data_IF_566075942571
#
_entry.id   IF_566075942571
#
_cell.length_a   1.000
_cell.length_b   1.000
_cell.length_c   1.000
_cell.angle_alpha   90.00
_cell.angle_beta   90.00
_cell.angle_gamma   90.00
#
_symmetry.space_group_name_H-M   'P 1'
#
loop_
_entity.id
_entity.type
_entity.pdbx_description
1 polymer ?
#
# COMPACT_ATOMS: atom_id res chain seq x y z
N UNK A 1 -4.09 -17.38 -14.21
CA UNK A 1 -3.30 -17.52 -13.45
C UNK A 1 -2.85 -16.39 -12.68
N UNK A 2 -2.44 -16.49 -11.42
CA UNK A 2 -1.81 -14.98 -10.89
C UNK A 2 -0.24 -14.70 -11.57
N UNK A 3 -0.14 -13.61 -11.93
CA UNK A 3 1.45 -13.07 -12.14
C UNK A 3 2.43 -12.96 -11.14
N UNK A 4 2.23 -12.53 -10.01
CA UNK A 4 2.66 -12.72 -8.96
C UNK A 4 1.80 -13.21 -7.68
N UNK A 5 3.35 -13.77 -6.66
CA UNK A 5 2.23 -14.16 -5.52
C UNK A 5 1.92 -12.61 -4.37
N UNK A 6 1.60 -12.91 -3.56
CA UNK A 6 0.89 -12.15 -2.89
C UNK A 6 1.27 -12.31 -1.25
N UNK A 7 1.95 -11.17 -0.24
CA UNK A 7 2.14 -11.33 0.81
C UNK A 7 1.26 -10.65 1.65
N UNK A 8 0.37 -11.56 2.59
CA UNK A 8 -0.32 -10.81 3.61
C UNK A 8 0.42 -9.70 4.71
N UNK A 9 0.06 -8.74 4.86
CA UNK A 9 0.83 -7.55 5.63
C UNK A 9 -0.24 -6.52 6.09
N UNK A 10 0.46 -6.11 7.05
CA UNK A 10 -0.23 -4.79 7.94
C UNK A 10 0.29 -3.69 8.49
N UNK A 11 0.72 -3.27 7.40
CA UNK A 11 1.45 -1.41 7.21
C UNK A 11 0.73 -0.84 6.73
N UNK A 12 0.92 0.42 6.88
CA UNK A 12 -0.20 1.25 6.91
C UNK A 12 0.27 2.12 5.77
N UNK A 13 -0.67 2.95 5.20
CA UNK A 13 -0.14 3.49 3.30
C UNK A 13 -1.40 4.80 3.63
N UNK A 14 -0.95 5.28 2.56
CA UNK A 14 -1.97 6.57 2.27
C UNK A 14 -2.24 6.37 0.80
N UNK A 15 -3.28 7.03 0.42
CA UNK A 15 -4.09 6.29 -0.50
C UNK A 15 -4.47 8.01 -1.14
N UNK A 16 -4.21 8.73 -2.07
CA UNK A 16 -5.21 9.62 -2.71
C UNK A 16 -5.49 9.56 -4.16
N UNK A 17 -6.62 10.25 -4.56
CA UNK A 17 -7.24 10.83 -5.49
C UNK A 17 -5.95 11.50 -6.31
N UNK A 18 -5.59 10.84 -8.07
CA UNK A 18 -4.72 11.47 -8.87
C UNK A 18 -5.55 12.49 -9.52
N UNK A 19 -6.21 13.44 -8.93
CA UNK A 19 -7.02 14.49 -9.85
C UNK A 19 -6.34 14.90 -11.19
N UNK A 20 -5.15 15.24 -11.42
CA UNK A 20 -4.48 15.21 -12.47
C UNK A 20 -4.51 14.55 -13.45
N UNK A 21 -4.89 13.20 -13.79
CA UNK A 21 -5.47 12.35 -14.81
C UNK A 21 -6.33 12.74 -15.36
N UNK A 22 -7.54 13.17 -15.14
CA UNK A 22 -8.67 13.32 -15.25
C UNK A 22 -8.66 14.06 -16.41
N UNK A 23 -8.18 13.31 -17.56
CA UNK A 23 -8.47 13.90 -19.09
C UNK A 23 -9.77 13.23 -19.28
N UNK A 24 -11.32 13.75 -19.10
CA UNK A 24 -12.15 13.05 -19.28
C UNK A 24 -12.28 11.74 -20.77
N UNK A 25 -12.13 10.74 -20.28
CA UNK A 25 -12.72 9.94 -21.47
C UNK A 25 -14.55 9.52 -21.34
N UNK A 26 -15.38 10.10 -21.43
CA UNK A 26 -16.61 10.08 -21.47
C UNK A 26 -17.91 9.33 -21.23
N UNK A 27 -17.35 8.61 -20.31
CA UNK A 27 -18.46 8.01 -19.55
C UNK A 27 -18.54 7.84 -17.89
N UNK A 28 -19.21 9.12 -17.25
CA UNK A 28 -19.29 9.61 -16.14
C UNK A 28 -20.39 8.13 -15.59
N UNK A 29 -19.98 7.26 -15.05
CA UNK A 29 -20.44 6.38 -14.13
C UNK A 29 -21.33 7.41 -12.47
N UNK A 30 -22.21 6.91 -12.85
CA UNK A 30 -23.33 7.96 -11.92
C UNK A 30 -23.55 6.71 -10.62
N UNK A 31 -22.87 7.19 -9.67
CA UNK A 31 -22.12 6.25 -8.89
C UNK A 31 -20.80 7.24 -8.17
N UNK A 32 -20.59 8.24 -8.68
CA UNK A 32 -18.61 8.43 -7.76
C UNK A 32 -19.08 9.38 -6.04
N UNK A 33 -18.91 8.20 -5.62
CA UNK A 33 -18.69 8.52 -3.77
C UNK A 33 -17.37 9.44 -4.15
N UNK A 34 -17.86 10.89 -4.09
CA UNK A 34 -16.72 11.75 -4.15
C UNK A 34 -15.75 11.65 -2.89
N UNK A 35 -14.79 11.40 -2.92
CA UNK A 35 -13.54 11.43 -1.81
C UNK A 35 -12.85 13.10 -2.29
N UNK A 36 -13.06 13.68 -1.37
CA UNK A 36 -12.50 14.93 -0.48
C UNK A 36 -11.03 14.36 -1.06
N UNK A 37 -10.41 15.44 -1.61
CA UNK A 37 -8.90 15.18 -2.74
C UNK A 37 -7.85 15.31 -1.04
N UNK A 38 -8.55 15.06 -0.16
CA UNK A 38 -7.83 14.50 1.38
C UNK A 38 -7.26 13.18 0.84
N UNK A 39 -5.84 12.66 1.89
CA UNK A 39 -5.26 11.45 1.79
C UNK A 39 -5.81 10.83 2.43
N UNK A 40 -5.79 9.37 2.23
CA UNK A 40 -6.82 8.26 3.03
C UNK A 40 -5.94 7.52 4.01
N UNK A 41 -5.15 7.94 5.03
CA UNK A 41 -4.70 7.02 5.91
C UNK A 41 -4.92 5.47 5.99
N UNK A 42 -4.93 4.33 5.55
CA UNK A 42 -5.38 2.90 5.34
C UNK A 42 -4.57 1.74 5.87
N UNK A 43 -5.06 0.83 6.02
CA UNK A 43 -4.05 -0.25 6.72
C UNK A 43 -3.57 -1.40 5.03
N UNK A 44 -2.91 -1.78 4.83
CA UNK A 44 -2.56 -2.48 3.76
C UNK A 44 -2.98 -4.10 4.28
N UNK A 45 -3.97 -4.92 3.08
CA UNK A 45 -3.98 -6.00 3.57
C UNK A 45 -3.35 -6.78 3.30
N UNK A 46 -2.66 -6.62 1.72
CA UNK A 46 -1.30 -7.66 0.51
C UNK A 46 -0.86 -7.14 -0.12
N UNK A 47 0.45 -7.56 -0.44
CA UNK A 47 0.80 -6.72 -1.23
C UNK A 47 1.53 -8.08 -2.68
N UNK A 48 1.89 -7.64 -3.66
CA UNK A 48 2.68 -7.82 -4.66
C UNK A 48 3.58 -6.69 -5.53
N UNK A 49 4.89 -7.49 -6.42
CA UNK A 49 4.92 -6.44 -7.28
C UNK A 49 3.83 -6.09 -8.56
N UNK A 50 2.63 -6.22 -8.26
CA UNK A 50 1.68 -6.07 -9.19
C UNK A 50 0.79 -4.98 -8.61
N UNK A 51 0.98 -4.87 -7.57
CA UNK A 51 -0.17 -3.82 -7.03
C UNK A 51 -0.16 -4.25 -5.16
N UNK A 52 -1.48 -3.44 -4.38
CA UNK A 52 -1.80 -3.89 -3.26
C UNK A 52 -2.92 -4.10 -2.98
N UNK A 53 -3.44 -4.78 -1.99
CA UNK A 53 -4.82 -4.75 -1.41
C UNK A 53 -4.70 -3.63 -0.48
N UNK A 54 -6.01 -2.83 0.12
CA UNK A 54 -5.87 -2.06 1.29
C UNK A 54 -7.38 -2.20 2.08
N UNK A 55 -7.78 -1.75 3.02
CA UNK A 55 -8.56 -1.13 3.66
C UNK A 55 -9.31 0.20 3.85
N UNK A 56 -10.28 1.00 3.36
CA UNK A 56 -11.01 1.96 3.29
C UNK A 56 -12.41 2.38 3.46
N UNK A 57 -12.50 3.42 4.07
CA UNK A 57 -13.77 3.41 4.94
C UNK A 57 -15.12 3.70 3.27
N UNK A 58 -14.23 4.10 2.37
CA UNK A 58 -15.31 4.63 1.42
C UNK A 58 -14.23 3.77 -0.11
N UNK A 59 -15.62 3.42 -0.61
CA UNK A 59 -15.31 2.75 -1.54
C UNK A 59 -14.51 3.49 -2.84
N UNK A 60 -13.59 3.49 -3.39
CA UNK A 60 -13.20 3.45 -4.86
C UNK A 60 -13.45 3.64 -6.08
N UNK A 61 -14.16 4.49 -7.05
CA UNK A 61 -14.62 3.58 -8.00
C UNK A 61 -13.38 3.40 -8.76
N UNK A 62 -14.19 2.29 -9.65
CA UNK A 62 -12.87 0.88 -10.12
C UNK A 62 -12.42 1.97 -11.35
N UNK A 63 -11.58 1.97 -11.89
CA UNK A 63 -10.56 2.84 -13.10
C UNK A 63 -9.91 4.17 -12.56
N UNK A 64 -10.52 4.48 -11.63
CA UNK A 64 -9.27 5.79 -10.77
C UNK A 64 -8.50 5.12 -10.48
N UNK A 65 -7.34 6.90 -11.18
CA UNK A 65 -6.18 6.49 -10.74
C UNK A 65 -6.16 7.41 -9.09
N UNK A 66 -4.88 6.61 -8.32
CA UNK A 66 -4.84 7.04 -7.48
C UNK A 66 -2.88 7.34 -6.99
N UNK A 67 -3.11 8.13 -6.04
CA UNK A 67 -1.31 7.88 -5.49
C UNK A 67 -1.03 7.26 -4.24
N UNK A 68 0.02 6.22 -4.13
CA UNK A 68 -0.16 5.16 -2.94
C UNK A 68 1.16 5.44 -2.69
N UNK A 69 1.14 6.09 -1.07
CA UNK A 69 2.20 6.60 -0.51
C UNK A 69 2.46 5.73 0.74
N UNK A 70 3.67 5.53 1.09
CA UNK A 70 4.20 4.64 2.03
C UNK A 70 5.33 4.30 2.73
N UNK A 71 5.30 5.49 3.38
CA UNK A 71 6.85 6.08 4.35
C UNK A 71 7.33 5.67 5.71
N UNK A 72 6.81 4.04 5.57
CA UNK A 72 7.46 2.72 6.66
C UNK A 72 8.37 2.49 6.13
N UNK A 73 8.78 2.65 4.67
CA UNK A 73 10.04 2.00 3.70
C UNK A 73 10.90 2.75 3.87
N UNK A 74 12.34 2.52 3.23
CA UNK A 74 13.63 3.39 2.95
C UNK A 74 14.00 2.71 1.80
N UNK A 75 14.13 3.63 0.82
CA UNK A 75 13.58 4.92 0.37
C UNK A 75 12.27 5.05 0.73
N UNK A 76 11.29 5.77 1.10
CA UNK A 76 9.96 5.80 1.30
C UNK A 76 9.40 6.00 0.00
N UNK A 77 8.39 5.23 -0.42
CA UNK A 77 7.56 4.91 -1.89
C UNK A 77 6.51 5.72 -2.00
N UNK A 78 6.96 5.79 -3.78
CA UNK A 78 5.86 7.12 -4.13
C UNK A 78 5.61 5.89 -5.38
N UNK A 79 4.20 6.02 -5.44
CA UNK A 79 3.50 5.42 -6.46
C UNK A 79 2.68 5.66 -7.41
N UNK A 80 1.89 5.20 -8.72
CA UNK A 80 0.88 5.82 -9.28
C UNK A 80 -0.01 4.32 -9.40
N UNK A 81 -1.05 4.21 -8.77
CA UNK A 81 -1.98 2.94 -9.25
C UNK A 81 -3.35 3.34 -9.67
N UNK A 82 -3.97 2.13 -10.34
CA UNK A 82 -5.72 2.18 -10.58
C UNK A 82 -5.91 1.29 -9.50
N UNK A 83 -7.32 1.80 -9.48
CA UNK A 83 -8.37 1.27 -8.75
C UNK A 83 -8.96 -0.19 -9.89
N UNK A 84 -8.73 -1.54 -9.40
CA UNK A 84 -9.08 -2.29 -10.16
C UNK A 84 -10.38 -3.53 -9.60
N UNK A 85 -10.51 -3.39 -8.33
CA UNK A 85 -11.31 -3.57 -8.05
C UNK A 85 -12.28 -2.61 -6.51
N UNK A 86 -13.34 -2.59 -5.65
CA UNK A 86 -13.40 -2.31 -4.50
C UNK A 86 -15.10 -3.27 -3.95
N UNK A 87 -15.01 -3.92 -3.01
CA UNK A 87 -15.47 -4.91 -2.17
C UNK A 87 -15.92 -4.24 -1.23
N UNK A 88 -17.14 -4.30 -0.80
CA UNK A 88 -17.76 -4.45 0.44
C UNK A 88 -17.41 -5.32 1.42
N UNK A 89 -16.88 -4.64 2.69
CA UNK A 89 -16.46 -5.51 3.89
C UNK A 89 -16.90 -4.93 4.88
N UNK A 90 -17.96 -5.48 5.45
CA UNK A 90 -18.52 -5.07 7.30
C UNK A 90 -18.85 -3.85 6.76
N UNK A 91 -18.11 -3.03 7.63
CA UNK A 91 -18.63 -1.10 7.29
C UNK A 91 -17.62 -0.70 6.56
N UNK A 92 -16.56 -1.33 6.18
CA UNK A 92 -15.26 -0.70 5.19
C UNK A 92 -15.40 -1.39 4.02
N UNK A 93 -14.64 -0.94 2.92
CA UNK A 93 -13.87 -1.63 1.60
C UNK A 93 -12.98 -1.92 1.52
N UNK A 94 -12.90 -3.07 1.03
CA UNK A 94 -11.07 -3.64 0.84
C UNK A 94 -11.20 -3.15 -1.22
N UNK A 95 -10.01 -2.69 -1.17
CA UNK A 95 -9.70 -1.80 -2.60
C UNK A 95 -8.45 -2.61 -2.80
N UNK A 96 -8.27 -3.09 -4.31
CA UNK A 96 -7.47 -3.46 -4.91
C UNK A 96 -7.00 -2.19 -6.36
N UNK A 97 -5.70 -2.04 -5.56
CA UNK A 97 -4.97 -1.20 -6.45
C UNK A 97 -3.82 -1.90 -7.58
N UNK A 98 -3.79 -1.65 -8.70
CA UNK A 98 -2.88 -1.98 -9.61
C UNK A 98 -1.48 -0.97 -9.75
N UNK A 99 -0.38 -1.25 -10.19
CA UNK A 99 0.42 0.11 -9.98
C UNK A 99 0.62 0.02 -11.52
N UNK A 100 0.83 1.69 -11.82
CA UNK A 100 1.21 2.04 -13.03
C UNK A 100 2.50 1.76 -14.01
N UNK A 101 3.00 2.57 -12.88
CA UNK A 101 4.42 3.14 -13.94
C UNK A 101 5.58 3.34 -12.92
N UNK A 102 5.92 2.02 -12.22
CA UNK A 102 7.35 1.96 -11.83
C UNK A 102 8.35 1.09 -12.23
N UNK A 103 9.44 1.30 -11.77
CA UNK A 103 10.52 0.33 -12.47
C UNK A 103 10.14 -1.39 -11.39
N UNK A 104 10.57 -2.51 -12.30
CA UNK A 104 9.92 -3.44 -11.25
C UNK A 104 11.70 -4.25 -10.68
N UNK A 105 12.57 -3.39 -10.83
CA UNK A 105 13.06 -3.20 -9.00
C UNK A 105 12.47 -2.64 -8.34
N UNK A 106 12.40 -0.98 -8.48
CA UNK A 106 11.74 -0.27 -7.03
C UNK A 106 10.70 -0.97 -6.60
N UNK A 107 9.55 -1.65 -7.59
CA UNK A 107 8.36 -2.19 -6.47
C UNK A 107 8.90 -3.93 -5.93
N UNK A 108 9.85 -4.59 -6.40
CA UNK A 108 10.40 -5.61 -5.85
C UNK A 108 11.09 -5.21 -4.60
N UNK A 109 11.69 -4.10 -4.85
CA UNK A 109 12.53 -3.78 -3.63
C UNK A 109 11.88 -3.11 -2.23
N UNK A 110 10.38 -2.20 -2.62
CA UNK A 110 9.45 -2.10 -1.79
C UNK A 110 8.77 -3.30 -0.91
N UNK A 111 8.34 -4.21 -2.08
CA UNK A 111 7.53 -5.56 -1.40
C UNK A 111 8.04 -6.13 -0.59
N UNK A 112 9.68 -6.45 -0.83
CA UNK A 112 10.53 -7.08 -0.43
C UNK A 112 10.73 -6.06 1.41
N UNK A 113 10.71 -5.31 1.48
CA UNK A 113 10.79 -4.14 3.09
C UNK A 113 9.73 -4.28 3.39
N UNK A 114 8.60 -4.81 3.03
CA UNK A 114 7.39 -4.73 3.90
C UNK A 114 7.22 -5.82 4.27
N UNK A 115 7.71 -7.05 3.34
CA UNK A 115 7.93 -7.94 4.25
C UNK A 115 8.52 -8.16 5.38
N UNK A 116 10.16 -7.74 5.43
CA UNK A 116 10.58 -7.50 6.22
C UNK A 116 10.17 -7.02 7.36
N UNK A 117 9.61 -5.96 7.61
CA UNK A 117 8.70 -5.58 8.50
C UNK A 117 7.81 -6.63 9.06
N UNK A 118 6.78 -7.39 8.02
CA UNK A 118 6.47 -8.37 8.47
C UNK A 118 6.50 -9.21 9.75
N UNK A 119 7.80 -9.62 8.64
CA UNK A 119 8.77 -10.88 9.50
C UNK A 119 9.36 -10.47 10.74
N UNK A 120 9.68 -9.18 10.81
CA UNK A 120 10.06 -8.45 12.14
C UNK A 120 9.33 -8.90 13.29
N UNK A 121 7.69 -8.34 12.79
CA UNK A 121 6.78 -8.08 13.75
C UNK A 121 6.78 -9.49 14.41
N UNK A 122 6.49 -10.88 13.72
CA UNK A 122 6.72 -12.26 13.97
C UNK A 122 7.80 -12.57 14.82
N UNK A 123 8.75 -11.67 14.59
CA UNK A 123 9.79 -12.65 14.82
C UNK A 123 9.79 -12.36 16.57
N UNK A 124 10.00 -10.63 16.94
CA UNK A 124 9.33 -9.81 18.00
C UNK A 124 8.65 -10.72 18.63
N UNK A 125 7.40 -10.92 18.16
CA UNK A 125 6.18 -11.99 19.13
C UNK A 125 7.09 -13.24 19.86
N UNK A 126 7.84 -13.86 19.08
CA UNK A 126 7.91 -15.40 19.05
C UNK A 126 8.98 -15.34 19.96
N UNK A 127 10.02 -13.88 19.82
CA UNK A 127 11.01 -14.16 20.67
C UNK A 127 11.06 -13.52 21.87
N UNK A 128 10.00 -12.48 22.27
CA UNK A 128 9.97 -11.45 23.53
C UNK A 128 8.31 -11.42 23.91
N UNK A 129 7.41 -12.14 23.24
CA UNK A 129 6.20 -12.36 23.27
C UNK A 129 5.56 -10.81 23.67
N UNK A 130 6.31 -9.42 22.71
CA UNK A 130 5.16 -8.55 22.32
C UNK A 130 4.48 -8.52 21.88
N UNK A 131 3.25 -8.16 21.06
CA UNK A 131 2.64 -7.91 20.20
C UNK A 131 2.86 -6.86 19.61
N UNK A 132 3.08 -6.25 18.47
CA UNK A 132 3.37 -5.31 17.38
C UNK A 132 2.59 -4.87 16.50
N UNK A 133 1.94 -3.65 16.42
CA UNK A 133 1.13 -3.43 14.91
C UNK A 133 2.04 -3.13 13.79
N UNK A 134 1.53 -2.86 12.89
CA UNK A 134 3.00 -2.68 11.77
C UNK A 134 3.15 -1.14 11.49
N UNK A 135 2.79 -0.41 12.15
CA UNK A 135 3.01 0.79 12.30
C UNK A 135 4.35 0.77 13.13
N UNK A 136 3.91 -0.01 14.55
CA UNK A 136 5.63 0.01 15.70
C UNK A 136 6.54 -0.93 15.00
N UNK A 137 5.99 -2.05 14.22
CA UNK A 137 7.13 -2.76 13.99
C UNK A 137 7.73 -1.87 12.46
N UNK A 138 6.85 -1.29 11.74
CA UNK A 138 8.07 -0.55 10.82
C UNK A 138 8.87 0.55 11.79
N UNK A 139 8.30 1.53 12.44
CA UNK A 139 9.12 2.05 13.33
C UNK A 139 10.21 1.66 14.09
N UNK A 140 10.07 0.31 14.64
CA UNK A 140 11.46 0.08 14.97
C UNK A 140 12.12 -0.72 14.26
N UNK A 141 11.76 -1.30 13.01
CA UNK A 141 12.63 -1.79 11.91
C UNK A 141 13.44 -0.92 11.36
N UNK A 142 12.69 0.18 10.84
CA UNK A 142 13.77 1.67 10.09
C UNK A 142 14.59 2.04 11.03
N UNK A 143 14.27 2.05 12.92
CA UNK A 143 14.98 2.41 13.63
C UNK A 143 16.20 1.27 13.79
N UNK A 144 16.30 0.27 14.23
CA UNK A 144 17.47 -0.83 13.48
C UNK A 144 18.14 -0.92 12.34
N UNK A 145 17.39 -0.42 11.08
CA UNK A 145 18.17 -0.90 10.14
C UNK A 145 18.09 0.13 9.00
N UNK A 146 17.57 1.04 9.18
CA UNK A 146 17.85 2.38 8.63
C UNK A 146 19.11 2.86 8.13
N UNK A 147 20.24 2.72 9.23
CA UNK A 147 21.50 2.68 8.88
C UNK A 147 21.90 2.10 7.94
N UNK A 148 21.90 0.56 8.30
CA UNK A 148 22.69 -0.68 7.07
C UNK A 148 22.13 -0.27 5.35
N UNK A 149 21.31 0.73 5.51
CA UNK A 149 20.76 0.62 3.78
C UNK A 149 21.48 2.05 3.04
N UNK A 150 22.16 2.85 4.33
CA UNK A 150 23.15 3.75 3.56
C UNK A 150 24.80 3.41 3.17
N UNK A 151 24.95 2.25 3.60
CA UNK A 151 25.91 1.81 3.51
C UNK A 151 27.18 1.49 1.96
N UNK A 152 25.92 1.63 1.03
CA UNK A 152 26.02 1.00 0.02
C UNK A 152 26.27 1.93 -0.74
N UNK A 153 27.36 2.62 -1.22
CA UNK A 153 28.00 3.46 -2.22
C UNK A 153 27.43 3.61 -3.22
#
# INVERSE_FOLDING_TARGET
MRKYIRHPVDVPIQISLDLNGSKADGNAVNGSATLSAADVTCDMVDVSQGGIACDVKNCLAVGCKVRVDINTVSPEYHGLGQVVWCKPKNDSYEVGVCFLNQEEAFRSRMVQQVCQIEMYKNMVYEREGRVLDGEEAAAEWIKKYAADFFTGT
#
